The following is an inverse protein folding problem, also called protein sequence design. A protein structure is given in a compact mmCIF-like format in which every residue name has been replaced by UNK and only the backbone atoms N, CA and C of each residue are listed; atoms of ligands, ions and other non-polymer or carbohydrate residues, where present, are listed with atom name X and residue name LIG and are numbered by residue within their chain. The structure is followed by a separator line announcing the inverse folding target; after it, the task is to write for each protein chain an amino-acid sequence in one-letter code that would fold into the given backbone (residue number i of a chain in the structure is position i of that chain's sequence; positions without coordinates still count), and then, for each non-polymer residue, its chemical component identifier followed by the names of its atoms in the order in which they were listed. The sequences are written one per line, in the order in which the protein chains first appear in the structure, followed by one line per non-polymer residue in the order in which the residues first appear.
data_IF_119085756259
#
_entry.id   IF_119085756259
#
_cell.length_a   1.000
_cell.length_b   1.000
_cell.length_c   1.000
_cell.angle_alpha   90.00
_cell.angle_beta   90.00
_cell.angle_gamma   90.00
#
_symmetry.space_group_name_H-M   'P 1'
#
loop_
_entity.id
_entity.type
_entity.pdbx_description
1 polymer ?
#
# COMPACT_ATOMS: atom_id res chain seq x y z
N UNK A 1 20.46 35.13 -4.49
CA UNK A 1 19.40 35.34 -3.37
C UNK A 1 18.08 34.41 -3.44
N UNK A 2 18.51 33.74 -2.63
CA UNK A 2 17.50 32.09 -3.13
C UNK A 2 16.24 32.35 -2.84
N UNK A 3 14.93 32.33 -3.09
CA UNK A 3 13.44 32.50 -3.19
C UNK A 3 13.10 31.13 -2.65
N UNK A 4 12.60 30.40 -1.24
CA UNK A 4 12.08 29.71 -1.16
C UNK A 4 10.56 30.11 -0.79
N UNK A 5 9.78 29.12 -1.40
CA UNK A 5 8.42 29.40 -1.63
C UNK A 5 8.27 27.76 -0.90
N UNK A 6 7.04 27.79 0.18
CA UNK A 6 6.08 27.12 0.37
C UNK A 6 4.94 27.01 0.10
N UNK A 7 4.21 25.84 -0.53
CA UNK A 7 3.17 26.04 -1.52
C UNK A 7 2.17 24.89 -0.59
N UNK A 8 1.07 25.10 0.28
CA UNK A 8 0.28 24.83 0.77
C UNK A 8 -1.22 24.60 0.07
N UNK A 9 -1.71 22.95 -0.04
CA UNK A 9 -3.15 23.31 -0.55
C UNK A 9 -4.45 23.61 0.59
N UNK A 10 -3.80 23.23 1.76
CA UNK A 10 -4.92 23.70 3.20
C UNK A 10 -4.13 24.20 4.01
N UNK A 11 -4.74 24.92 5.20
CA UNK A 11 -4.61 25.42 6.21
C UNK A 11 -4.53 24.67 7.76
N UNK A 12 -3.07 24.03 8.00
CA UNK A 12 -2.79 23.71 8.65
C UNK A 12 -2.26 24.49 9.53
N UNK A 13 -2.68 24.47 10.76
CA UNK A 13 -2.70 24.83 11.65
C UNK A 13 -1.18 24.83 12.77
N UNK A 14 -0.33 23.83 12.54
CA UNK A 14 0.96 24.35 13.34
C UNK A 14 1.53 24.72 12.19
N UNK A 15 1.53 24.72 10.66
CA UNK A 15 2.11 24.77 9.71
C UNK A 15 2.18 26.99 9.68
N UNK A 16 0.41 26.93 10.13
CA UNK A 16 0.45 28.43 10.22
C UNK A 16 0.62 29.10 11.33
N UNK A 17 0.62 28.53 12.14
CA UNK A 17 0.89 29.07 13.51
C UNK A 17 2.88 29.53 13.88
N UNK A 18 3.58 28.36 13.25
CA UNK A 18 4.68 28.39 13.12
C UNK A 18 5.12 29.52 11.70
N UNK A 19 4.62 30.10 10.74
CA UNK A 19 4.75 30.78 9.95
C UNK A 19 4.74 32.10 10.31
N UNK A 20 3.23 32.12 11.23
CA UNK A 20 3.15 33.77 11.59
C UNK A 20 3.72 33.51 12.69
N UNK A 21 4.49 32.97 13.72
CA UNK A 21 5.55 33.48 14.59
C UNK A 21 6.55 33.46 13.93
N UNK A 22 7.20 33.10 12.84
CA UNK A 22 8.74 33.96 12.30
C UNK A 22 8.06 34.72 11.44
N UNK A 23 7.46 35.71 11.41
CA UNK A 23 6.82 36.69 10.67
C UNK A 23 6.93 36.14 8.74
N UNK A 24 6.64 35.25 8.49
CA UNK A 24 6.69 34.88 7.14
C UNK A 24 5.94 34.97 5.81
N UNK A 25 5.75 36.14 4.93
CA UNK A 25 4.72 36.37 4.01
C UNK A 25 4.22 36.06 3.85
N UNK A 26 3.27 35.37 4.13
CA UNK A 26 1.31 34.59 3.41
C UNK A 26 0.47 34.99 2.35
N UNK A 27 0.14 34.46 1.58
CA UNK A 27 -0.35 34.75 0.49
C UNK A 27 -1.32 33.60 0.53
N UNK A 28 -2.81 33.83 0.44
CA UNK A 28 -3.95 33.51 0.55
C UNK A 28 -4.91 33.58 -0.73
N UNK A 29 -4.93 32.17 -1.58
CA UNK A 29 -5.56 32.09 -2.73
C UNK A 29 -7.02 31.95 -2.11
N UNK A 30 -7.77 32.78 -2.60
CA UNK A 30 -9.15 32.57 -2.64
C UNK A 30 -10.11 31.77 -3.88
N UNK A 31 -11.18 31.77 -4.01
CA UNK A 31 -11.77 30.65 -5.12
C UNK A 31 -12.39 32.13 -5.65
N UNK A 32 -12.04 32.96 -5.63
CA UNK A 32 -11.87 33.81 -7.19
C UNK A 32 -10.72 33.98 -7.68
N UNK A 33 -9.76 33.73 -6.85
CA UNK A 33 -8.46 33.71 -7.76
C UNK A 33 -8.30 32.76 -8.94
N UNK A 34 -8.82 31.80 -8.78
CA UNK A 34 -8.95 30.07 -9.28
C UNK A 34 -10.18 30.00 -10.07
N UNK A 35 -11.07 30.91 -10.50
CA UNK A 35 -11.85 30.58 -10.93
C UNK A 35 -12.01 30.43 -12.21
N UNK A 36 -10.91 31.65 -13.01
CA UNK A 36 -10.48 31.09 -14.69
C UNK A 36 -9.86 30.52 -14.85
N UNK A 37 -9.06 29.47 -13.91
CA UNK A 37 -8.11 28.57 -14.42
C UNK A 37 -8.97 27.48 -14.31
N UNK A 38 -10.11 27.32 -13.68
CA UNK A 38 -11.14 26.15 -13.29
C UNK A 38 -11.83 26.37 -14.90
N UNK A 39 -12.79 27.64 -15.16
CA UNK A 39 -12.96 27.24 -16.16
C UNK A 39 -12.36 26.75 -17.80
N UNK A 40 -11.03 27.43 -17.43
CA UNK A 40 -9.74 26.79 -18.50
C UNK A 40 -9.75 25.27 -18.77
N UNK A 41 -9.77 24.78 -17.58
CA UNK A 41 -9.52 23.72 -17.40
C UNK A 41 -10.68 22.45 -17.39
N UNK A 42 -11.96 22.98 -17.30
CA UNK A 42 -13.05 22.29 -17.71
C UNK A 42 -13.23 22.50 -18.93
N UNK A 43 -12.71 23.76 -19.77
CA UNK A 43 -13.33 23.95 -21.17
C UNK A 43 -12.28 23.15 -22.09
N UNK A 44 -10.87 22.84 -21.24
CA UNK A 44 -10.09 21.94 -21.94
C UNK A 44 -9.99 20.31 -21.76
N UNK A 45 -10.59 20.11 -20.90
CA UNK A 45 -11.22 18.94 -20.57
C UNK A 45 -12.22 18.21 -21.35
N UNK A 46 -13.72 19.24 -21.21
CA UNK A 46 -14.83 19.22 -22.19
C UNK A 46 -14.08 18.96 -23.66
N UNK A 47 -13.48 19.25 -24.16
CA UNK A 47 -12.89 19.38 -25.49
C UNK A 47 -12.02 18.67 -25.91
N UNK A 48 -11.35 17.72 -25.20
CA UNK A 48 -10.26 16.58 -24.76
C UNK A 48 -11.27 15.70 -24.65
N UNK A 49 -12.53 15.37 -23.99
CA UNK A 49 -13.10 14.23 -23.90
C UNK A 49 -14.18 13.85 -25.05
N UNK A 50 -14.60 15.01 -25.68
CA UNK A 50 -15.21 15.26 -27.11
C UNK A 50 -14.49 14.68 -27.77
N UNK A 51 -13.24 15.05 -28.53
CA UNK A 51 -12.07 14.65 -29.39
C UNK A 51 -11.85 12.80 -29.06
N UNK A 52 -11.76 12.70 -27.89
CA UNK A 52 -11.84 11.27 -27.43
C UNK A 52 -12.79 10.13 -27.81
N UNK A 53 -14.42 10.90 -28.34
CA UNK A 53 -15.30 10.26 -28.35
C UNK A 53 -15.77 9.72 -27.06
N UNK A 54 -15.56 10.12 -25.79
CA UNK A 54 -16.00 10.01 -24.55
C UNK A 54 -17.09 11.00 -23.91
N UNK A 55 -17.30 12.01 -24.75
CA UNK A 55 -18.50 12.78 -23.86
C UNK A 55 -18.98 13.29 -25.31
N UNK A 56 -20.59 12.52 -25.46
CA UNK A 56 -21.67 12.76 -26.62
C UNK A 56 -21.88 13.95 -26.58
N UNK A 57 -20.91 15.14 -26.88
CA UNK A 57 -21.95 16.45 -26.71
C UNK A 57 -21.87 16.88 -28.89
N UNK A 58 -22.44 17.08 -29.26
CA UNK A 58 -22.31 17.65 -30.76
C UNK A 58 -22.60 19.05 -30.79
N UNK A 59 -23.58 19.69 -29.90
CA UNK A 59 -23.95 20.98 -30.29
C UNK A 59 -22.99 21.86 -28.95
N UNK A 60 -22.86 23.06 -30.02
CA UNK A 60 -21.97 23.85 -28.91
C UNK A 60 -22.56 24.71 -27.91
N UNK A 61 -24.14 24.51 -28.38
CA UNK A 61 -24.84 25.24 -26.82
C UNK A 61 -24.75 24.43 -25.55
N UNK A 62 -24.89 23.00 -26.09
CA UNK A 62 -25.09 21.80 -24.58
C UNK A 62 -23.52 22.17 -23.73
N UNK A 63 -22.12 22.08 -24.63
CA UNK A 63 -20.77 22.25 -24.36
C UNK A 63 -20.90 23.49 -23.51
N UNK A 64 -21.53 24.41 -23.86
CA UNK A 64 -21.10 25.41 -22.87
C UNK A 64 -22.18 25.30 -21.74
N UNK A 65 -23.36 24.86 -21.53
CA UNK A 65 -24.07 24.74 -20.65
C UNK A 65 -23.10 23.95 -19.86
N UNK A 66 -22.42 22.63 -20.18
CA UNK A 66 -21.73 22.06 -19.64
C UNK A 66 -20.35 22.83 -18.61
N UNK A 67 -20.07 23.58 -19.71
CA UNK A 67 -18.40 24.35 -18.66
C UNK A 67 -19.19 25.72 -17.92
N UNK A 68 -20.51 26.36 -18.17
CA UNK A 68 -20.73 27.32 -17.32
C UNK A 68 -21.18 26.73 -16.14
N UNK A 69 -22.25 25.49 -16.14
CA UNK A 69 -22.67 24.97 -14.92
C UNK A 69 -21.12 24.35 -14.06
N UNK A 70 -20.68 23.58 -14.71
CA UNK A 70 -19.66 23.46 -13.88
C UNK A 70 -18.44 24.23 -13.34
N UNK A 71 -18.27 25.17 -13.77
CA UNK A 71 -17.51 26.56 -13.33
C UNK A 71 -18.10 26.96 -12.25
N UNK A 72 -19.68 27.77 -12.80
CA UNK A 72 -20.11 28.49 -11.78
C UNK A 72 -20.38 27.21 -10.06
N UNK A 73 -20.35 25.75 -10.03
CA UNK A 73 -20.68 24.97 -9.01
C UNK A 73 -19.27 24.65 -8.66
N UNK A 74 -18.34 24.82 -8.96
CA UNK A 74 -17.12 24.44 -8.38
C UNK A 74 -16.05 24.74 -7.28
N UNK A 75 -16.96 25.87 -6.93
CA UNK A 75 -16.83 26.89 -5.56
C UNK A 75 -15.15 26.90 -5.30
N UNK A 76 -14.15 26.82 -6.46
CA UNK A 76 -12.60 27.10 -5.80
C UNK A 76 -11.94 25.66 -6.21
N UNK A 77 -12.71 24.49 -6.06
CA UNK A 77 -11.98 22.88 -6.16
C UNK A 77 -12.39 22.49 -8.02
N UNK A 78 -10.95 22.10 -8.43
CA UNK A 78 -10.73 21.22 -9.33
C UNK A 78 -11.53 19.42 -9.64
N UNK A 79 -11.23 19.63 -8.36
CA UNK A 79 -11.53 17.94 -8.26
C UNK A 79 -13.26 17.42 -8.59
N UNK A 80 -14.45 18.22 -8.18
CA UNK A 80 -15.40 18.35 -8.46
C UNK A 80 -16.18 18.40 -10.06
N UNK A 81 -15.54 19.54 -10.48
CA UNK A 81 -15.93 19.37 -12.09
C UNK A 81 -14.94 18.10 -13.17
N UNK A 82 -14.19 17.35 -12.45
CA UNK A 82 -13.77 16.65 -13.00
C UNK A 82 -14.31 15.13 -12.74
N UNK A 83 -14.96 15.00 -11.32
CA UNK A 83 -16.03 13.92 -11.27
C UNK A 83 -17.40 13.94 -11.66
N UNK A 84 -17.99 15.28 -12.28
CA UNK A 84 -19.03 15.44 -12.58
C UNK A 84 -18.54 15.38 -14.39
N UNK A 85 -17.58 15.87 -14.65
CA UNK A 85 -17.62 15.22 -16.29
C UNK A 85 -17.33 14.03 -15.75
N UNK A 86 -16.79 12.60 -15.86
CA UNK A 86 -16.79 11.57 -15.46
C UNK A 86 -17.96 10.52 -15.28
N UNK A 87 -18.59 11.38 -14.64
CA UNK A 87 -20.42 10.86 -14.40
C UNK A 87 -20.98 11.18 -15.70
N UNK A 88 -20.87 12.57 -16.76
CA UNK A 88 -21.13 13.23 -17.95
C UNK A 88 -21.06 12.26 -19.05
N UNK A 89 -19.61 11.55 -18.24
CA UNK A 89 -19.44 11.02 -19.92
C UNK A 89 -19.40 9.14 -20.09
N UNK A 90 -20.27 9.45 -18.94
CA UNK A 90 -21.44 7.34 -19.12
C UNK A 90 -22.86 8.09 -19.82
N UNK A 91 -23.13 9.46 -20.50
CA UNK A 91 -24.51 9.17 -20.41
C UNK A 91 -24.51 8.63 -22.21
N UNK A 92 -25.20 8.71 -23.09
CA UNK A 92 -25.59 7.77 -23.94
C UNK A 92 -26.28 9.04 -25.09
N UNK A 93 -26.37 10.38 -24.62
CA UNK A 93 -27.13 11.00 -25.93
C UNK A 93 -26.59 12.37 -25.48
N UNK A 94 -26.67 13.42 -26.47
CA UNK A 94 -27.50 14.82 -25.69
C UNK A 94 -28.26 14.88 -24.77
N UNK A 95 -29.24 13.90 -24.72
CA UNK A 95 -30.49 14.47 -23.85
C UNK A 95 -30.69 13.70 -22.64
N UNK A 96 -29.50 12.37 -22.73
CA UNK A 96 -29.60 11.93 -21.41
C UNK A 96 -28.28 13.01 -20.83
N UNK A 97 -26.85 13.82 -21.31
CA UNK A 97 -26.38 14.51 -20.95
C UNK A 97 -27.90 15.91 -20.26
N UNK A 98 -28.13 16.12 -20.58
CA UNK A 98 -28.94 17.83 -20.39
C UNK A 98 -29.35 17.45 -19.31
N UNK A 99 -30.29 16.25 -19.11
CA UNK A 99 -30.70 15.40 -18.10
C UNK A 99 -29.76 15.38 -16.54
N UNK A 100 -28.91 14.32 -16.56
CA UNK A 100 -27.81 14.72 -16.16
C UNK A 100 -27.33 16.12 -15.48
N UNK A 101 -27.05 17.18 -16.35
CA UNK A 101 -26.30 18.41 -16.03
C UNK A 101 -27.99 19.00 -15.02
N UNK A 102 -29.02 18.33 -15.18
CA UNK A 102 -29.93 19.13 -14.24
C UNK A 102 -29.79 18.44 -12.80
N UNK A 103 -29.37 16.88 -12.46
CA UNK A 103 -28.95 16.45 -11.23
C UNK A 103 -27.62 15.82 -10.87
N UNK A 104 -27.10 16.77 -11.19
CA UNK A 104 -25.63 17.14 -10.67
C UNK A 104 -25.95 17.20 -8.91
N UNK A 105 -24.64 16.34 -8.62
CA UNK A 105 -24.57 16.99 -6.68
C UNK A 105 -23.72 18.47 -6.95
N UNK A 106 -24.72 19.57 -6.25
CA UNK A 106 -23.26 20.69 -6.21
C UNK A 106 -22.33 20.53 -5.21
N UNK A 107 -22.04 19.66 -4.70
CA UNK A 107 -20.59 19.63 -3.80
C UNK A 107 -20.14 18.00 -3.52
N UNK A 108 -18.64 18.27 -3.05
CA UNK A 108 -18.28 16.79 -2.55
C UNK A 108 -18.88 15.80 -1.64
N UNK A 109 -19.84 16.49 -1.05
CA UNK A 109 -20.29 15.15 -0.01
C UNK A 109 -21.77 14.62 -0.49
N UNK A 110 -22.15 15.12 -1.71
CA UNK A 110 -23.04 14.57 -2.06
C UNK A 110 -22.75 14.17 -3.45
N UNK A 111 -21.82 14.27 -3.81
CA UNK A 111 -21.13 13.60 -4.59
C UNK A 111 -20.76 12.11 -4.36
N UNK A 112 -19.69 11.83 -3.22
CA UNK A 112 -19.66 10.87 -2.62
C UNK A 112 -20.96 10.07 -2.23
N UNK A 113 -21.96 10.43 -1.99
CA UNK A 113 -23.23 10.08 -1.34
C UNK A 113 -23.67 9.53 -2.59
N UNK A 114 -23.66 10.32 -3.71
CA UNK A 114 -24.06 9.66 -4.99
C UNK A 114 -23.56 8.73 -5.26
N UNK A 115 -22.41 8.20 -4.95
CA UNK A 115 -21.27 7.43 -5.41
C UNK A 115 -21.20 6.04 -4.76
N UNK A 116 -21.36 6.04 -3.49
CA UNK A 116 -22.03 5.29 -2.76
C UNK A 116 -23.21 4.77 -3.09
N UNK A 117 -24.54 5.25 -3.07
CA UNK A 117 -25.48 4.76 -3.21
C UNK A 117 -25.55 4.25 -4.72
N UNK A 118 -24.80 4.92 -5.95
CA UNK A 118 -23.99 4.21 -7.21
C UNK A 118 -23.28 2.75 -6.68
N UNK A 119 -22.52 2.42 -5.69
CA UNK A 119 -22.16 1.39 -5.49
C UNK A 119 -23.57 0.17 -5.08
N UNK A 120 -23.70 0.41 -4.18
CA UNK A 120 -25.39 0.34 -3.26
C UNK A 120 -26.13 -0.19 -4.54
N UNK A 121 -26.77 0.32 -5.99
CA UNK A 121 -27.45 -0.18 -6.35
C UNK A 121 -26.89 -1.27 -7.59
N UNK A 122 -25.55 -1.53 -7.70
CA UNK A 122 -25.14 -2.64 -8.32
C UNK A 122 -25.72 -3.63 -7.88
N UNK A 123 -25.16 -4.95 -8.53
CA UNK A 123 -25.84 -6.47 -8.21
C UNK A 123 -24.96 -6.76 -6.81
N UNK A 124 -24.88 -7.86 -6.16
CA UNK A 124 -24.30 -8.56 -4.91
C UNK A 124 -23.07 -8.22 -5.19
N UNK A 125 -22.95 -9.20 -5.72
CA UNK A 125 -21.67 -9.23 -6.71
C UNK A 125 -20.96 -8.08 -6.67
N UNK A 126 -20.79 -7.23 -7.41
CA UNK A 126 -20.22 -5.97 -7.71
C UNK A 126 -19.99 -5.03 -6.93
N UNK A 127 -21.36 -5.04 -5.76
CA UNK A 127 -21.41 -4.23 -4.67
C UNK A 127 -20.19 -4.68 -3.66
N UNK A 128 -20.30 -6.19 -3.80
CA UNK A 128 -19.41 -6.62 -2.83
C UNK A 128 -18.20 -7.02 -3.19
N UNK A 129 -17.27 -6.44 -4.49
CA UNK A 129 -16.16 -6.29 -5.14
C UNK A 129 -16.01 -4.62 -4.93
N UNK A 130 -16.61 -3.70 -5.27
CA UNK A 130 -16.54 -2.27 -5.09
C UNK A 130 -15.95 -2.70 -3.46
N UNK A 131 -16.37 -2.80 -2.53
CA UNK A 131 -16.63 -2.60 -0.42
C UNK A 131 -15.15 -3.30 -0.80
N UNK A 132 -14.69 -4.73 -0.87
CA UNK A 132 -13.65 -5.47 -0.48
C UNK A 132 -12.23 -4.87 -1.52
N UNK A 133 -12.63 -3.79 -2.31
CA UNK A 133 -11.85 -3.32 -2.99
C UNK A 133 -11.24 -1.90 -2.65
N UNK A 134 -12.22 -1.33 -1.95
CA UNK A 134 -12.37 0.18 -0.98
C UNK A 134 -11.38 -0.01 0.24
N UNK A 135 -11.81 -0.96 0.64
CA UNK A 135 -11.08 -1.84 1.80
C UNK A 135 -9.55 -2.06 1.81
N UNK A 136 -9.36 -2.85 0.72
CA UNK A 136 -8.04 -3.04 0.56
C UNK A 136 -7.01 -1.17 -0.24
N UNK A 137 -8.11 -0.91 -0.08
CA UNK A 137 -7.07 0.53 -0.62
C UNK A 137 -7.20 1.36 0.40
N UNK A 138 -7.94 1.33 1.65
CA UNK A 138 -7.60 1.73 3.19
C UNK A 138 -6.69 1.43 3.94
N UNK A 139 -7.20 0.08 3.88
CA UNK A 139 -6.08 -0.66 5.21
C UNK A 139 -5.26 -1.69 4.90
N UNK A 140 -4.74 -1.52 3.17
CA UNK A 140 -3.40 -2.07 2.92
C UNK A 140 -2.29 -1.17 3.52
N UNK A 141 -0.96 -2.27 3.91
CA UNK A 141 0.19 -1.69 4.69
C UNK A 141 1.06 -0.60 3.46
N UNK A 142 0.87 -0.97 2.08
CA UNK A 142 1.00 -0.10 0.73
C UNK A 142 0.14 -0.14 0.09
N UNK A 143 -0.22 0.93 -1.05
CA UNK A 143 -1.08 0.82 -2.22
C UNK A 143 -0.61 -0.46 -2.35
N UNK A 144 -1.51 -0.97 -3.11
CA UNK A 144 -1.40 -2.37 -4.10
C UNK A 144 -1.25 -1.68 -5.54
N UNK A 145 -0.76 -2.47 -6.24
CA UNK A 145 -0.54 -2.05 -7.98
C UNK A 145 -3.03 -3.02 -8.32
N UNK A 146 -3.14 -2.73 -9.52
CA UNK A 146 -3.87 -3.15 -9.84
C UNK A 146 -3.65 -4.81 -10.03
N UNK A 147 -2.79 -5.23 -10.93
CA UNK A 147 -2.06 -6.77 -10.98
C UNK A 147 -2.72 -7.61 -9.52
N UNK A 148 -1.97 -6.66 -8.22
CA UNK A 148 -2.52 -7.65 -7.17
C UNK A 148 -3.66 -7.42 -7.12
N UNK A 149 -4.08 -6.07 -6.35
CA UNK A 149 -5.60 -5.81 -6.24
C UNK A 149 -6.39 -7.06 -6.67
N UNK A 150 -6.59 -7.02 -8.41
CA UNK A 150 -7.52 -8.48 -8.82
C UNK A 150 -7.49 -9.67 -8.00
N UNK A 151 -6.31 -9.70 -7.80
CA UNK A 151 -5.71 -11.27 -7.03
C UNK A 151 -6.73 -11.73 -5.64
N UNK A 152 -6.03 -10.25 -5.05
CA UNK A 152 -6.34 -9.37 -3.22
C UNK A 152 -8.27 -9.89 -3.27
N UNK A 153 -8.83 -9.32 -4.48
CA UNK A 153 -10.37 -9.53 -5.09
C UNK A 153 -10.57 -10.78 -4.58
N UNK A 154 -10.02 -11.11 -5.27
CA UNK A 154 -10.68 -12.32 -5.68
C UNK A 154 -10.61 -13.74 -4.96
N UNK A 155 -10.15 -13.23 -3.91
CA UNK A 155 -10.10 -14.29 -2.87
C UNK A 155 -11.10 -14.46 -1.81
N UNK A 156 -11.71 -15.84 -1.82
CA UNK A 156 -13.07 -15.81 -1.40
C UNK A 156 -13.20 -17.03 -0.29
N UNK A 157 -14.23 -17.83 0.13
CA UNK A 157 -14.35 -18.95 0.92
C UNK A 157 -14.04 -20.32 0.47
N UNK A 158 -14.37 -20.18 -1.35
CA UNK A 158 -14.89 -21.55 -2.01
C UNK A 158 -13.50 -22.02 -2.62
N UNK A 159 -12.49 -20.88 -2.83
CA UNK A 159 -11.40 -21.70 -3.40
C UNK A 159 -10.20 -22.51 -3.20
N UNK A 160 -10.15 -23.37 -3.52
CA UNK A 160 -8.57 -24.20 -2.49
C UNK A 160 -7.64 -24.20 -3.64
N UNK A 161 -7.60 -24.19 -4.50
CA UNK A 161 -6.74 -24.08 -5.44
C UNK A 161 -6.39 -22.54 -6.22
N UNK A 162 -4.51 -22.35 -6.88
CA UNK A 162 -4.56 -21.45 -7.76
C UNK A 162 -5.54 -21.76 -9.28
N UNK A 163 -6.18 -22.61 -9.78
CA UNK A 163 -6.90 -23.09 -10.81
C UNK A 163 -8.10 -22.42 -10.27
N UNK A 164 -8.78 -22.04 -9.61
CA UNK A 164 -9.99 -21.31 -9.31
C UNK A 164 -10.32 -19.96 -8.59
N UNK A 165 -8.79 -19.75 -8.59
CA UNK A 165 -8.76 -18.04 -8.38
C UNK A 165 -9.51 -17.91 -9.91
N UNK A 166 -11.24 -16.49 -9.76
CA UNK A 166 -11.27 -16.15 -10.52
C UNK A 166 -11.01 -14.50 -10.39
N UNK A 167 -9.65 -13.63 -10.91
CA UNK A 167 -10.04 -12.02 -10.62
C UNK A 167 -10.94 -11.35 -11.82
N UNK A 168 -11.53 -10.20 -11.36
CA UNK A 168 -12.34 -9.31 -12.04
C UNK A 168 -10.85 -8.91 -12.98
N UNK A 169 -11.54 -8.05 -14.41
CA UNK A 169 -10.53 -7.52 -15.50
C UNK A 169 -10.41 -5.83 -14.46
N UNK A 170 -9.29 -5.42 -14.88
CA UNK A 170 -8.74 -4.01 -14.18
C UNK A 170 -10.29 -3.17 -14.26
N UNK A 171 -10.75 -3.14 -14.70
CA UNK A 171 -11.32 -2.26 -16.17
C UNK A 171 -13.07 -2.29 -14.82
N UNK A 172 -13.71 -3.30 -14.61
CA UNK A 172 -14.66 -4.10 -13.94
C UNK A 172 -14.18 -3.80 -11.91
N UNK A 173 -13.34 -3.93 -11.65
CA UNK A 173 -12.85 -3.50 -10.49
C UNK A 173 -13.34 -1.67 -10.04
N UNK A 174 -12.12 -0.97 -10.83
CA UNK A 174 -11.96 0.50 -10.80
C UNK A 174 -13.95 0.82 -11.41
N UNK A 175 -14.49 0.49 -12.49
CA UNK A 175 -16.03 0.81 -12.39
C UNK A 175 -16.57 0.68 -10.88
N UNK A 176 -16.51 -0.52 -10.57
CA UNK A 176 -17.69 -1.23 -9.58
C UNK A 176 -17.26 -0.61 -8.42
N UNK A 177 -16.27 0.80 -7.95
CA UNK A 177 -16.33 1.25 -6.85
C UNK A 177 -16.64 3.26 -7.73
N UNK A 178 -17.33 2.62 -8.56
CA UNK A 178 -18.36 4.63 -9.18
C UNK A 178 -17.11 5.88 -8.46
N UNK A 179 -16.09 5.79 -9.21
CA UNK A 179 -15.34 6.84 -9.46
C UNK A 179 -14.63 7.25 -7.91
N UNK A 180 -14.42 6.33 -7.36
CA UNK A 180 -13.65 6.30 -5.76
C UNK A 180 -12.44 6.33 -6.13
N UNK A 181 -12.11 5.76 -7.04
CA UNK A 181 -10.84 5.10 -7.48
C UNK A 181 -9.71 5.93 -8.47
N UNK A 182 -8.42 5.87 -8.81
CA UNK A 182 -7.78 6.24 -9.70
C UNK A 182 -6.58 4.97 -9.72
N UNK A 183 -5.95 5.11 -10.80
CA UNK A 183 -4.81 4.53 -10.98
C UNK A 183 -3.86 5.34 -11.70
N UNK A 184 -3.11 5.32 -10.75
CA UNK A 184 -1.71 6.69 -10.58
C UNK A 184 -0.64 6.08 -10.06
N UNK A 185 0.49 5.46 -11.35
CA UNK A 185 2.15 5.54 -10.93
C UNK A 185 1.82 3.60 -10.41
N UNK A 186 1.07 3.12 -11.42
CA UNK A 186 0.74 1.94 -11.38
C UNK A 186 0.35 1.25 -10.26
N UNK A 187 -0.44 1.95 -9.44
CA UNK A 187 -1.21 1.84 -7.80
C UNK A 187 -2.51 2.33 -8.08
N UNK A 188 -3.38 1.46 -7.09
CA UNK A 188 -4.61 1.78 -7.02
C UNK A 188 -5.18 3.12 -5.57
N UNK A 189 -5.50 4.11 -5.93
CA UNK A 189 -5.75 4.77 -4.88
C UNK A 189 -7.28 5.36 -4.81
N UNK A 190 -7.35 6.32 -3.47
CA UNK A 190 -9.18 7.09 -3.30
C UNK A 190 -8.55 7.94 -4.38
N UNK A 191 -9.20 8.57 -5.17
CA UNK A 191 -9.29 9.78 -6.48
C UNK A 191 -9.17 11.26 -5.64
N UNK A 192 -9.27 11.49 -4.39
CA UNK A 192 -8.65 12.04 -3.14
C UNK A 192 -8.69 11.98 -1.65
N UNK A 193 -8.17 13.06 -1.46
CA UNK A 193 -7.86 12.61 0.21
C UNK A 193 -9.41 13.17 0.87
N UNK A 194 -9.70 14.03 0.28
CA UNK A 194 -11.64 14.15 0.85
C UNK A 194 -12.15 12.78 0.77
N UNK A 195 -12.11 12.06 -0.47
CA UNK A 195 -12.79 10.94 -0.20
C UNK A 195 -12.55 10.33 1.15
N UNK A 196 -11.16 9.75 1.48
CA UNK A 196 -10.91 8.91 2.50
C UNK A 196 -11.72 9.81 3.96
N UNK A 197 -11.80 10.87 3.90
CA UNK A 197 -12.60 11.70 5.11
C UNK A 197 -13.69 11.64 4.76
N UNK A 198 -14.32 11.79 3.71
CA UNK A 198 -15.84 11.24 3.80
C UNK A 198 -15.78 9.83 4.13
N UNK A 199 -15.21 9.14 3.51
CA UNK A 199 -15.55 7.77 3.91
C UNK A 199 -15.37 7.19 5.58
N UNK A 200 -14.19 7.99 6.18
CA UNK A 200 -14.22 7.77 7.74
C UNK A 200 -15.23 8.68 8.03
N UNK A 201 -15.91 9.78 8.00
CA UNK A 201 -17.15 10.23 8.60
C UNK A 201 -18.42 9.19 8.59
N UNK A 202 -18.10 8.56 7.38
CA UNK A 202 -19.70 7.69 6.93
C UNK A 202 -19.76 6.30 7.88
N UNK A 203 -18.51 6.31 8.51
CA UNK A 203 -18.70 5.02 9.18
C UNK A 203 -19.93 4.65 10.16
N UNK A 204 -20.94 5.52 10.48
CA UNK A 204 -22.20 4.85 11.28
C UNK A 204 -23.34 4.90 9.75
N UNK A 205 -22.95 5.23 8.58
CA UNK A 205 -24.33 4.82 7.91
C UNK A 205 -23.75 3.30 7.36
N UNK A 206 -25.09 2.10 7.45
CA UNK A 206 -25.51 1.13 7.85
C UNK A 206 -24.89 -0.19 6.71
N UNK A 207 -24.18 0.08 5.69
CA UNK A 207 -23.34 -0.34 4.82
C UNK A 207 -22.20 -0.99 4.49
N UNK A 208 -21.41 0.19 4.64
CA UNK A 208 -20.31 0.86 4.29
C UNK A 208 -19.42 0.07 5.88
N UNK A 209 -20.52 0.39 7.10
CA UNK A 209 -19.07 -0.03 8.57
C UNK A 209 -18.05 -0.84 8.01
N UNK A 210 -18.83 -2.60 8.02
CA UNK A 210 -17.82 -3.00 8.20
C UNK A 210 -16.60 -3.04 6.97
N UNK A 211 -16.64 -2.88 5.66
CA UNK A 211 -15.64 -2.58 5.05
C UNK A 211 -14.84 -1.02 5.93
N UNK A 212 -14.98 -0.19 6.72
CA UNK A 212 -14.42 0.80 6.98
C UNK A 212 -14.27 0.98 8.48
N UNK A 213 -14.38 -0.48 8.94
CA UNK A 213 -14.23 -1.00 9.83
C UNK A 213 -12.50 -1.54 10.33
N UNK A 214 -11.60 -0.83 10.76
CA UNK A 214 -9.92 -1.26 11.01
C UNK A 214 -9.83 -2.89 11.67
N UNK A 215 -10.91 -3.05 12.31
CA UNK A 215 -10.87 -4.49 12.89
C UNK A 215 -11.35 -5.27 12.13
N UNK A 216 -12.61 -5.64 11.35
CA UNK A 216 -12.68 -6.03 9.97
C UNK A 216 -11.99 -6.06 8.98
N UNK A 217 -11.39 -5.06 8.73
CA UNK A 217 -10.92 -5.20 7.14
C UNK A 217 -9.10 -5.37 7.52
N UNK A 218 -8.68 -5.47 8.63
CA UNK A 218 -7.35 -6.00 8.88
C UNK A 218 -7.99 -7.50 9.01
N UNK A 219 -9.00 -8.33 9.44
CA UNK A 219 -9.28 -9.71 9.91
C UNK A 219 -9.79 -10.15 8.27
N UNK A 220 -10.61 -9.53 7.57
CA UNK A 220 -10.15 -10.00 6.23
C UNK A 220 -9.38 -9.93 5.10
N UNK A 221 -8.31 -8.64 5.44
CA UNK A 221 -7.32 -8.94 4.78
C UNK A 221 -6.22 -10.01 5.12
N UNK A 222 -6.47 -9.71 6.27
CA UNK A 222 -5.40 -11.35 7.29
C UNK A 222 -5.92 -12.74 6.56
N UNK A 223 -6.94 -12.76 6.74
CA UNK A 223 -7.81 -14.20 5.39
C UNK A 223 -7.11 -14.17 4.60
N UNK A 224 -7.87 -13.02 3.66
CA UNK A 224 -7.04 -12.79 1.78
C UNK A 224 -5.42 -13.30 1.96
N UNK A 225 -4.62 -12.89 2.94
CA UNK A 225 -3.18 -13.18 2.54
C UNK A 225 -2.84 -14.27 2.53
N UNK A 226 -3.39 -15.00 3.78
CA UNK A 226 -3.04 -16.36 4.11
C UNK A 226 -3.55 -17.50 3.49
N UNK A 227 -4.78 -16.94 3.01
CA UNK A 227 -5.59 -18.18 2.22
C UNK A 227 -4.48 -17.92 0.85
N UNK A 228 -4.37 -16.86 0.31
CA UNK A 228 -3.64 -16.68 -1.14
C UNK A 228 -2.12 -17.64 -0.99
N UNK A 229 -1.42 -17.66 0.48
CA UNK A 229 0.10 -18.14 0.06
C UNK A 229 -0.53 -19.80 0.55
N UNK A 230 -1.69 -20.04 1.10
CA UNK A 230 -2.25 -21.43 1.08
C UNK A 230 -2.91 -21.92 -0.27
N UNK A 231 -2.85 -21.23 -1.13
CA UNK A 231 -2.64 -21.82 -2.79
C UNK A 231 -2.20 -22.40 -2.96
N UNK A 232 -1.85 -23.32 -4.28
CA UNK A 232 -1.01 -23.95 -4.43
C UNK A 232 0.31 -23.62 -5.18
N UNK A 233 1.33 -22.65 -4.72
CA UNK A 233 1.99 -21.45 -4.80
C UNK A 233 3.12 -21.30 -3.64
N UNK A 234 4.38 -21.37 -4.22
CA UNK A 234 5.01 -22.37 -5.00
C UNK A 234 4.77 -23.79 -4.23
N UNK A 235 4.34 -25.00 -4.92
CA UNK A 235 3.99 -26.06 -4.11
C UNK A 235 5.31 -27.16 -4.60
N UNK A 236 6.59 -26.34 -5.48
CA UNK A 236 7.71 -27.18 -5.70
C UNK A 236 8.83 -26.18 -4.92
N UNK A 237 7.94 -25.80 -3.99
CA UNK A 237 9.41 -24.81 -3.28
C UNK A 237 10.26 -23.71 -3.54
N UNK A 238 11.48 -23.09 -2.93
CA UNK A 238 11.99 -21.87 -3.47
C UNK A 238 12.20 -22.45 -4.80
N UNK A 239 12.63 -21.14 -5.70
CA UNK A 239 12.68 -20.62 -6.74
C UNK A 239 14.22 -21.50 -6.66
N UNK A 240 15.04 -21.85 -7.91
CA UNK A 240 16.15 -21.92 -8.36
C UNK A 240 17.32 -21.03 -9.09
N UNK A 241 16.78 -20.24 -9.55
CA UNK A 241 16.93 -19.19 -9.93
C UNK A 241 16.44 -17.63 -9.98
N UNK A 242 16.67 -16.10 -10.15
CA UNK A 242 16.10 -14.98 -10.11
C UNK A 242 15.35 -15.19 -11.18
N UNK A 243 15.59 -15.50 -12.45
CA UNK A 243 14.76 -15.40 -13.28
C UNK A 243 13.27 -16.33 -13.07
N UNK A 244 13.93 -17.39 -12.38
CA UNK A 244 12.46 -18.35 -11.93
C UNK A 244 11.32 -17.76 -11.61
N UNK A 245 11.90 -16.82 -10.01
CA UNK A 245 11.68 -16.43 -8.88
C UNK A 245 11.20 -15.08 -9.77
N UNK A 246 11.50 -14.70 -10.95
CA UNK A 246 10.70 -13.29 -11.33
C UNK A 246 9.32 -13.31 -11.88
N UNK A 247 9.77 -14.48 -12.72
CA UNK A 247 8.88 -14.92 -13.47
C UNK A 247 7.33 -15.46 -12.47
N UNK A 248 7.91 -16.38 -11.46
CA UNK A 248 6.64 -16.87 -10.48
C UNK A 248 6.15 -15.50 -9.66
N UNK A 249 6.84 -14.21 -9.36
CA UNK A 249 6.19 -13.06 -9.10
C UNK A 249 5.11 -12.87 -9.89
N UNK A 250 5.79 -12.44 -10.91
CA UNK A 250 4.54 -12.39 -12.46
C UNK A 250 3.12 -13.12 -12.32
N UNK A 251 3.63 -14.38 -12.55
CA UNK A 251 2.38 -15.30 -12.30
C UNK A 251 1.90 -15.25 -10.97
N UNK A 252 1.89 -14.79 -9.95
CA UNK A 252 1.52 -14.92 -8.76
C UNK A 252 0.96 -13.63 -8.16
N UNK A 253 0.76 -12.61 -8.59
CA UNK A 253 1.26 -10.88 -8.63
C UNK A 253 1.13 -10.62 -7.10
N UNK A 254 0.36 -11.27 -6.01
CA UNK A 254 -0.48 -10.93 -5.13
C UNK A 254 0.67 -11.82 -3.97
N UNK A 255 1.56 -12.12 -4.19
CA UNK A 255 2.74 -12.80 -3.50
C UNK A 255 3.44 -12.59 -2.74
N UNK A 256 3.77 -11.17 -3.26
CA UNK A 256 5.22 -10.27 -2.79
C UNK A 256 3.92 -9.96 -1.55
N UNK A 257 3.33 -9.55 -1.79
CA UNK A 257 2.59 -8.16 -0.60
C UNK A 257 1.90 -9.37 0.37
N UNK A 258 1.39 -10.39 0.23
CA UNK A 258 0.53 -11.47 1.01
C UNK A 258 1.74 -12.37 1.69
N UNK A 259 3.12 -12.18 1.09
CA UNK A 259 4.37 -12.93 2.04
C UNK A 259 4.99 -11.97 3.03
N UNK A 260 4.79 -11.06 2.80
CA UNK A 260 5.48 -9.64 3.68
C UNK A 260 4.88 -9.07 4.71
N UNK A 261 3.06 -9.05 4.21
CA UNK A 261 2.35 -8.32 4.91
C UNK A 261 1.11 -8.90 5.53
N UNK A 262 0.94 -10.46 5.80
CA UNK A 262 0.22 -11.16 6.48
C UNK A 262 -0.06 -10.76 8.27
N UNK A 263 1.54 -10.90 8.07
CA UNK A 263 1.61 -10.98 9.86
C UNK A 263 0.76 -9.51 10.60
N UNK A 264 1.13 -8.11 9.59
CA UNK A 264 0.93 -6.75 9.89
C UNK A 264 -0.28 -6.39 10.32
N UNK A 265 -1.14 -7.25 8.93
CA UNK A 265 -2.98 -7.41 9.37
C UNK A 265 -3.24 -8.45 10.35
N UNK A 266 -2.76 -9.18 11.00
CA UNK A 266 -2.78 -10.30 11.75
C UNK A 266 -2.36 -9.39 13.35
N UNK A 267 -1.71 -8.14 13.35
CA UNK A 267 -1.12 -7.18 14.48
C UNK A 267 -2.59 -6.59 14.54
N UNK A 268 -2.72 -5.50 13.63
CA UNK A 268 -3.86 -4.41 13.95
C UNK A 268 -5.40 -5.38 14.29
N UNK A 269 -5.38 -6.37 13.84
CA UNK A 269 -6.94 -7.02 14.48
C UNK A 269 -7.51 -7.24 16.24
N UNK A 270 -8.60 -6.59 16.60
CA UNK A 270 -8.65 -6.38 18.02
C UNK A 270 -9.46 -7.54 18.40
N UNK A 271 -9.80 -8.56 17.48
CA UNK A 271 -10.73 -9.97 17.90
C UNK A 271 -9.91 -11.25 17.24
N UNK A 272 -10.11 -12.09 18.00
CA UNK A 272 -9.68 -13.40 17.47
C UNK A 272 -10.52 -14.15 16.91
N UNK A 273 -10.19 -14.38 15.53
CA UNK A 273 -11.35 -15.75 15.45
C UNK A 273 -11.22 -17.02 15.09
N UNK A 274 -11.46 -17.54 15.39
CA UNK A 274 -11.05 -19.48 15.42
C UNK A 274 -11.00 -19.72 14.06
N UNK A 275 -11.10 -19.18 13.14
CA UNK A 275 -10.98 -19.79 11.27
C UNK A 275 -9.72 -19.09 11.07
N UNK A 276 -9.17 -17.93 11.55
CA UNK A 276 -7.89 -17.28 10.99
C UNK A 276 -7.03 -17.83 11.54
N UNK A 277 -7.40 -19.03 13.38
CA UNK A 277 -6.67 -19.99 13.97
C UNK A 277 -6.19 -21.12 13.01
N UNK A 278 -7.29 -21.65 12.76
CA UNK A 278 -7.31 -22.84 11.69
C UNK A 278 -6.28 -22.60 10.51
N UNK A 279 -6.88 -21.39 9.91
CA UNK A 279 -5.61 -20.94 8.71
C UNK A 279 -4.11 -21.10 8.56
N UNK A 280 -3.65 -20.59 10.06
CA UNK A 280 -2.59 -19.82 10.57
C UNK A 280 -1.98 -21.44 11.05
N UNK A 281 -2.53 -21.85 11.51
CA UNK A 281 -2.18 -23.58 11.77
C UNK A 281 -2.32 -24.70 10.42
N UNK A 282 -2.90 -24.02 9.51
CA UNK A 282 -2.80 -24.97 7.78
C UNK A 282 -1.50 -24.43 7.33
N UNK A 283 -1.08 -23.53 7.74
CA UNK A 283 0.14 -22.87 6.70
C UNK A 283 0.98 -23.20 7.62
N UNK A 284 0.76 -23.08 8.73
CA UNK A 284 2.53 -23.95 9.96
C UNK A 284 2.34 -25.22 9.48
N UNK A 285 1.56 -26.13 8.91
CA UNK A 285 1.45 -27.46 8.43
C UNK A 285 1.81 -27.49 7.30
N UNK A 286 2.40 -26.60 6.49
CA UNK A 286 2.98 -26.19 5.00
C UNK A 286 4.56 -27.18 5.24
N UNK A 287 4.40 -27.51 4.26
CA UNK A 287 6.11 -28.48 3.80
C UNK A 287 6.97 -27.57 3.83
N UNK A 288 8.41 -27.95 4.09
CA UNK A 288 9.76 -27.12 4.18
C UNK A 288 9.54 -26.23 2.72
N UNK A 289 9.71 -26.93 1.47
CA UNK A 289 9.34 -25.79 0.57
C UNK A 289 8.80 -25.18 0.35
N UNK A 290 6.97 -24.97 0.87
CA UNK A 290 6.51 -24.10 0.24
C UNK A 290 6.77 -22.69 1.44
N UNK A 291 7.18 -23.27 2.64
CA UNK A 291 7.88 -22.02 3.61
C UNK A 291 8.89 -21.51 3.56
N UNK A 292 9.79 -22.00 2.86
CA UNK A 292 11.11 -21.34 2.28
C UNK A 292 10.64 -20.92 1.25
N UNK A 293 9.74 -21.50 0.37
CA UNK A 293 9.20 -19.87 -1.35
C UNK A 293 8.62 -18.70 -0.43
N UNK A 294 7.71 -18.80 0.82
CA UNK A 294 7.08 -17.47 1.31
C UNK A 294 8.48 -16.72 1.95
N UNK A 295 9.43 -17.43 2.74
CA UNK A 295 10.81 -16.49 3.10
C UNK A 295 11.45 -15.73 2.08
N UNK A 296 11.56 -16.75 1.12
CA UNK A 296 12.43 -16.72 -0.49
C UNK A 296 11.78 -14.92 -1.11
N UNK A 297 11.16 -14.96 -0.88
CA UNK A 297 9.87 -13.49 -1.35
C UNK A 297 9.90 -12.96 -0.41
N UNK A 298 10.01 -13.15 0.92
CA UNK A 298 9.95 -11.66 1.85
C UNK A 298 11.72 -11.21 1.95
N UNK A 299 12.70 -11.84 1.64
CA UNK A 299 13.77 -11.15 1.28
C UNK A 299 13.78 -10.06 0.41
N UNK A 300 13.06 -10.18 -0.86
CA UNK A 300 13.03 -9.28 -1.79
C UNK A 300 12.93 -7.59 -1.67
N UNK A 301 13.75 -6.86 -1.83
CA UNK A 301 13.29 -5.35 -1.14
C UNK A 301 12.45 -4.55 -2.75
N UNK A 302 12.38 -5.49 -3.64
CA UNK A 302 11.78 -5.14 -4.55
C UNK A 302 11.41 -6.03 -5.56
N UNK A 303 10.12 -6.72 -5.48
CA UNK A 303 9.86 -7.59 -6.29
C UNK A 303 9.35 -7.20 -7.53
N UNK A 304 9.26 -6.15 -8.34
CA UNK A 304 8.66 -5.66 -9.25
C UNK A 304 9.81 -5.11 -10.21
N UNK A 305 10.94 -4.81 -9.41
CA UNK A 305 12.34 -4.73 -10.90
C UNK A 305 12.79 -6.24 -10.66
N UNK A 306 13.25 -6.53 -11.97
CA UNK A 306 13.95 -7.38 -12.05
C UNK A 306 15.52 -7.49 -11.83
N UNK A 307 16.22 -6.64 -11.77
CA UNK A 307 17.48 -5.72 -11.51
C UNK A 307 17.51 -6.12 -9.53
N UNK A 308 16.69 -5.65 -9.02
CA UNK A 308 16.83 -5.96 -7.76
C UNK A 308 16.15 -7.42 -7.21
N UNK A 309 15.60 -8.05 -7.78
CA UNK A 309 15.38 -9.83 -7.67
C UNK A 309 16.83 -10.63 -8.14
N UNK A 310 17.27 -10.07 -8.57
CA UNK A 310 18.57 -10.83 -9.29
C UNK A 310 19.31 -10.35 -8.11
N UNK A 311 19.53 -9.22 -7.59
CA UNK A 311 20.23 -8.98 -6.70
C UNK A 311 20.10 -9.58 -5.21
N UNK A 312 18.58 -9.68 -5.23
CA UNK A 312 18.28 -10.30 -3.46
C UNK A 312 17.89 -11.69 -3.47
N UNK A 313 18.22 -12.42 -4.50
CA UNK A 313 17.80 -13.63 -4.74
C UNK A 313 18.72 -14.56 -3.80
N UNK A 314 18.02 -15.03 -2.91
CA UNK A 314 18.93 -16.25 -2.08
C UNK A 314 18.06 -17.85 -2.51
N UNK A 315 18.74 -18.76 -2.62
CA UNK A 315 18.53 -19.85 -3.16
C UNK A 315 17.63 -20.60 -2.38
N UNK A 316 17.60 -20.32 -1.26
CA UNK A 316 17.38 -20.86 0.58
C UNK A 316 17.86 -22.35 0.66
N UNK A 317 19.18 -22.64 0.91
CA UNK A 317 19.69 -24.15 1.00
C UNK A 317 19.69 -24.22 2.44
N UNK A 318 18.95 -23.94 3.54
CA UNK A 318 18.47 -24.25 4.64
C UNK A 318 17.37 -24.48 4.79
N UNK A 319 17.31 -25.57 5.77
CA UNK A 319 16.07 -26.51 6.47
C UNK A 319 14.91 -25.34 7.41
N UNK A 320 14.03 -25.07 6.50
CA UNK A 320 13.28 -23.54 7.27
C UNK A 320 12.21 -24.45 8.24
N UNK A 321 11.50 -24.40 8.94
CA UNK A 321 10.61 -24.70 10.28
C UNK A 321 9.30 -23.75 10.41
N UNK A 322 8.49 -24.34 10.95
CA UNK A 322 7.22 -23.09 11.36
C UNK A 322 7.74 -22.14 12.55
N UNK A 323 8.99 -22.58 13.05
CA UNK A 323 9.49 -21.36 13.38
C UNK A 323 9.90 -20.35 13.14
N UNK A 324 10.62 -20.69 12.31
CA UNK A 324 11.76 -19.81 11.04
C UNK A 324 10.31 -19.05 10.41
N UNK A 325 9.16 -19.62 10.40
CA UNK A 325 8.20 -18.32 9.68
C UNK A 325 7.63 -17.52 11.05
N UNK A 326 7.66 -17.88 12.54
CA UNK A 326 7.04 -17.26 13.49
C UNK A 326 8.50 -16.08 13.52
N UNK A 327 9.42 -16.33 13.43
CA UNK A 327 10.57 -15.55 13.83
C UNK A 327 10.97 -14.46 12.41
N UNK A 328 10.55 -14.84 11.27
CA UNK A 328 10.92 -14.03 10.13
C UNK A 328 9.49 -12.95 9.69
N UNK A 329 8.51 -13.37 10.29
CA UNK A 329 7.10 -12.38 10.78
C UNK A 329 7.22 -11.87 12.28
N UNK A 330 6.24 -10.74 12.14
CA UNK A 330 5.92 -9.96 13.83
C UNK A 330 4.94 -11.07 14.25
N UNK A 331 4.91 -12.43 13.85
CA UNK A 331 3.69 -13.01 14.80
C UNK A 331 4.30 -13.19 16.21
N UNK A 332 4.94 -13.88 16.55
CA UNK A 332 5.44 -13.51 17.97
C UNK A 332 5.54 -12.32 18.86
N UNK A 333 5.20 -10.84 17.91
CA UNK A 333 4.85 -9.44 18.74
C UNK A 333 3.23 -10.34 19.21
N UNK A 334 2.25 -10.78 18.04
CA UNK A 334 0.76 -10.30 18.09
C UNK A 334 0.34 -11.42 19.42
N UNK A 335 -0.15 -10.17 20.15
CA UNK A 335 -0.55 -11.05 22.16
C UNK A 335 -0.97 -12.26 22.35
N UNK A 336 -2.26 -12.59 21.08
CA UNK A 336 -2.34 -13.76 20.89
C UNK A 336 -2.15 -14.76 20.56
N UNK A 337 -0.87 -14.79 19.77
CA UNK A 337 0.13 -15.84 19.03
C UNK A 337 1.14 -15.90 20.09
N UNK A 338 1.66 -15.52 21.10
CA UNK A 338 2.67 -15.23 21.70
C UNK A 338 1.97 -15.74 22.92
N UNK A 339 1.12 -16.03 22.99
CA UNK A 339 0.47 -17.04 24.33
C UNK A 339 -0.01 -18.66 24.16
N UNK A 340 0.25 -18.75 22.91
CA UNK A 340 -0.22 -20.25 22.69
C UNK A 340 1.05 -21.42 22.81
N UNK A 341 0.96 -21.97 23.74
CA UNK A 341 1.74 -22.96 24.02
C UNK A 341 1.87 -24.09 22.63
N UNK A 342 1.00 -24.28 22.01
CA UNK A 342 1.07 -25.54 20.65
C UNK A 342 2.09 -24.70 19.61
N UNK A 343 2.17 -23.49 19.77
CA UNK A 343 2.95 -22.89 18.40
C UNK A 343 4.40 -23.07 18.69
N UNK A 344 5.41 -23.62 17.89
CA UNK A 344 6.70 -23.60 17.93
C UNK A 344 7.37 -22.20 19.04
N UNK A 345 7.88 -22.69 20.16
CA UNK A 345 8.78 -21.28 20.66
C UNK A 345 9.55 -21.08 19.72
N UNK A 346 9.78 -19.56 19.49
CA UNK A 346 11.41 -19.19 18.90
C UNK A 346 12.52 -19.81 19.54
N UNK A 347 13.20 -20.93 19.07
CA UNK A 347 14.34 -21.44 18.92
C UNK A 347 15.40 -20.65 18.14
N UNK A 348 16.18 -20.32 18.47
CA UNK A 348 17.37 -19.63 17.51
C UNK A 348 17.44 -20.33 15.83
N UNK A 349 16.99 -19.65 14.63
CA UNK A 349 17.63 -20.84 13.94
C UNK A 349 18.73 -21.34 14.14
N UNK A 350 19.07 -22.49 13.49
CA UNK A 350 19.80 -23.03 12.93
C UNK A 350 20.65 -22.38 12.05
N UNK A 351 20.78 -21.58 12.45
CA UNK A 351 21.88 -20.11 11.48
C UNK A 351 22.25 -21.17 10.19
N UNK A 352 22.48 -20.97 8.97
CA UNK A 352 22.83 -21.24 7.95
C UNK A 352 24.30 -20.88 8.47
N UNK A 353 25.22 -21.56 8.49
CA UNK A 353 26.56 -21.44 9.06
C UNK A 353 27.70 -20.43 8.54
N UNK A 354 26.82 -19.70 7.54
CA UNK A 354 27.31 -18.62 6.60
C UNK A 354 26.20 -17.48 6.08
N UNK A 355 25.30 -17.47 7.07
CA UNK A 355 24.55 -15.90 7.09
C UNK A 355 25.10 -14.82 7.53
N UNK A 356 25.62 -13.58 6.36
CA UNK A 356 26.13 -12.43 6.83
C UNK A 356 25.33 -11.97 7.93
N UNK A 357 25.38 -11.03 8.27
CA UNK A 357 25.03 -9.83 9.21
C UNK A 357 24.63 -8.66 8.65
N UNK A 358 24.84 -8.55 7.24
CA UNK A 358 23.89 -7.83 6.02
C UNK A 358 22.65 -8.80 6.26
N UNK A 359 22.86 -9.62 5.41
CA UNK A 359 21.32 -10.64 5.53
C UNK A 359 20.15 -10.91 6.50
N UNK A 360 21.12 -11.12 8.03
CA UNK A 360 20.09 -10.97 8.99
C UNK A 360 19.86 -9.64 9.04
N UNK A 361 20.30 -8.50 8.99
CA UNK A 361 19.65 -7.26 9.43
C UNK A 361 18.46 -6.89 8.42
N UNK A 362 19.02 -7.25 7.02
CA UNK A 362 18.10 -7.06 5.91
C UNK A 362 16.70 -7.47 6.23
N UNK A 363 16.83 -9.23 6.69
CA UNK A 363 15.17 -10.25 6.52
C UNK A 363 14.65 -9.74 8.09
N UNK A 364 15.69 -8.81 8.95
CA UNK A 364 14.76 -8.52 10.10
C UNK A 364 15.38 -9.51 11.36
N UNK A 365 16.14 -10.39 11.26
CA UNK A 365 16.21 -11.62 11.84
C UNK A 365 17.39 -10.74 13.44
N UNK A 366 16.25 -10.47 14.58
CA UNK A 366 17.05 -10.23 15.58
C UNK A 366 18.16 -11.41 16.12
N UNK A 367 17.47 -12.60 16.34
CA UNK A 367 17.75 -13.65 16.98
C UNK A 367 19.59 -13.77 16.09
N UNK A 368 19.36 -14.03 15.14
CA UNK A 368 20.09 -14.35 14.21
C UNK A 368 21.00 -13.19 13.75
N UNK A 369 21.12 -12.01 14.28
CA UNK A 369 21.94 -11.20 14.07
C UNK A 369 22.42 -10.65 16.06
N UNK A 370 21.60 -11.12 16.94
CA UNK A 370 22.83 -10.95 18.08
C UNK A 370 23.91 -12.22 18.07
N UNK A 371 23.14 -13.67 17.57
CA UNK A 371 24.25 -14.66 16.98
C UNK A 371 25.48 -14.09 16.66
N UNK A 372 25.51 -13.95 15.32
CA UNK A 372 26.52 -13.34 14.33
C UNK A 372 27.18 -12.31 15.27
N UNK A 373 26.99 -11.35 16.36
CA UNK A 373 27.87 -10.83 16.98
C UNK A 373 28.65 -11.71 17.89
N UNK A 374 27.65 -12.78 18.64
CA UNK A 374 28.01 -13.56 19.68
C UNK A 374 29.68 -14.21 18.95
N UNK A 375 29.71 -14.11 17.25
CA UNK A 375 30.64 -14.85 16.53
C UNK A 375 31.67 -13.68 16.17
N UNK A 376 31.63 -12.52 16.80
CA UNK A 376 32.42 -11.53 16.41
C UNK A 376 32.35 -10.57 14.85
N UNK A 377 30.83 -10.54 14.57
CA UNK A 377 30.84 -9.31 13.47
C UNK A 377 30.28 -8.20 14.30
N UNK A 378 30.52 -7.45 13.38
CA UNK A 378 30.55 -5.88 13.90
C UNK A 378 29.09 -5.05 13.63
N UNK A 379 28.34 -4.71 14.44
CA UNK A 379 27.37 -3.15 13.45
C UNK A 379 27.99 -2.40 12.33
N UNK A 380 29.79 -2.70 12.00
CA UNK A 380 29.95 -2.06 10.66
C UNK A 380 30.54 -2.34 10.00
N UNK A 381 30.07 -3.84 9.77
CA UNK A 381 30.95 -4.36 8.58
C UNK A 381 30.03 -4.15 7.54
N UNK A 382 31.33 -4.14 6.79
CA UNK A 382 30.79 -3.29 4.81
C UNK A 382 30.73 -4.86 4.55
N UNK A 383 29.45 -4.97 3.76
CA UNK A 383 29.27 -5.91 2.30
C UNK A 383 30.54 -5.20 1.12
N UNK A 384 30.18 -6.50 -0.18
CA UNK A 384 30.80 -5.57 -1.46
C UNK A 384 30.18 -4.43 -2.21
N UNK A 385 29.11 -3.75 -1.61
CA UNK A 385 28.61 -2.83 -1.61
C UNK A 385 29.06 -1.29 -1.02
N UNK A 386 29.52 -2.08 0.11
CA UNK A 386 30.13 -0.89 0.71
C UNK A 386 28.89 -0.22 2.20
N UNK A 387 27.75 -1.17 2.03
CA UNK A 387 26.81 -0.59 3.04
C UNK A 387 27.17 -1.03 4.25
N UNK A 388 27.09 -0.62 5.57
CA UNK A 388 26.82 -1.43 6.65
C UNK A 388 25.48 -2.05 7.21
N UNK A 389 25.05 -3.18 8.17
CA UNK A 389 23.91 -3.83 8.72
C UNK A 389 22.72 -2.78 8.66
N UNK A 390 23.19 -1.62 9.13
CA UNK A 390 22.00 -0.81 9.28
C UNK A 390 21.34 -0.28 8.59
N UNK A 391 22.07 0.41 7.52
CA UNK A 391 21.06 0.53 5.93
C UNK A 391 20.53 -0.24 5.47
N UNK A 392 20.30 -1.92 5.54
CA UNK A 392 19.26 -2.98 5.17
C UNK A 392 18.56 -3.09 5.69
N UNK A 393 18.49 -2.99 7.48
CA UNK A 393 17.49 -2.84 8.16
C UNK A 393 16.79 -1.43 8.33
N UNK A 394 17.05 -0.31 7.95
CA UNK A 394 16.52 1.05 7.20
C UNK A 394 16.03 0.64 6.09
N UNK A 395 16.47 -0.08 5.23
CA UNK A 395 15.62 0.15 3.69
C UNK A 395 14.51 -0.62 4.06
N UNK A 396 14.72 -1.90 4.78
CA UNK A 396 13.47 -2.82 4.51
C UNK A 396 12.44 -2.82 5.85
N UNK A 397 12.58 -1.62 6.83
CA UNK A 397 12.00 -1.49 8.43
C UNK A 397 11.85 -2.44 9.09
N UNK A 398 12.68 -2.80 9.32
CA UNK A 398 13.09 -3.46 10.62
C UNK A 398 13.55 -3.38 11.87
N UNK A 399 12.75 -2.52 12.25
CA UNK A 399 12.84 -1.41 13.61
C UNK A 399 13.72 -1.91 14.76
N UNK A 400 13.27 -3.62 14.82
CA UNK A 400 13.80 -3.98 16.11
C UNK A 400 15.24 -4.44 16.00
N UNK A 401 15.49 -4.70 14.66
CA UNK A 401 17.00 -5.46 14.07
C UNK A 401 17.70 -3.52 14.03
N UNK A 402 17.11 -2.19 13.28
CA UNK A 402 18.05 -1.39 13.45
C UNK A 402 18.42 -0.56 14.78
N UNK A 403 17.41 -0.80 15.54
CA UNK A 403 17.36 -0.33 17.06
C UNK A 403 18.70 -1.40 17.49
N UNK A 404 18.58 -2.45 17.78
CA UNK A 404 20.06 -3.24 18.05
C UNK A 404 21.48 -3.44 17.53
N UNK A 405 21.44 -2.71 16.35
CA UNK A 405 22.06 -2.40 15.69
C UNK A 405 22.87 -1.08 16.22
N UNK A 406 22.06 -0.27 16.19
CA UNK A 406 22.27 1.37 16.68
C UNK A 406 23.17 1.12 18.52
N UNK A 407 22.36 0.07 19.06
CA UNK A 407 22.16 0.24 20.45
C UNK A 407 23.89 -0.40 20.38
N UNK A 408 24.26 -1.33 19.24
CA UNK A 408 25.77 -1.62 19.55
C UNK A 408 26.78 -0.67 18.67
N UNK A 409 26.80 0.34 18.07
CA UNK A 409 27.36 1.19 17.76
C UNK A 409 27.62 1.28 16.29
N UNK A 410 26.30 1.01 15.21
CA UNK A 410 26.47 1.07 14.01
C UNK A 410 26.39 2.87 13.77
N UNK A 411 27.20 2.99 12.98
CA UNK A 411 27.19 4.39 12.10
C UNK A 411 25.89 4.91 11.95
N UNK A 412 24.95 5.81 12.32
CA UNK A 412 23.94 5.89 11.69
C UNK A 412 23.89 7.41 10.51
N UNK A 413 25.25 7.79 10.38
CA UNK A 413 25.95 8.46 9.21
C UNK A 413 26.50 7.67 8.26
N UNK A 414 26.81 6.83 7.96
CA UNK A 414 27.38 5.78 7.05
C UNK A 414 26.30 5.68 5.53
N UNK A 415 27.36 6.21 4.48
CA UNK A 415 26.76 6.83 3.00
C UNK A 415 27.05 4.81 2.63
N UNK A 416 25.98 4.34 2.38
CA UNK A 416 26.31 3.33 1.18
C UNK A 416 27.07 3.50 -0.13
N UNK A 417 28.21 2.50 -0.18
CA UNK A 417 28.76 2.88 -1.84
C UNK A 417 27.77 2.16 -2.62
N UNK A 418 26.41 1.95 -2.69
CA UNK A 418 25.42 1.84 -3.60
C UNK A 418 25.16 3.24 -4.70
N UNK A 419 24.43 2.86 -5.60
CA UNK A 419 24.28 3.84 -6.61
C UNK A 419 23.67 5.41 -5.61
N UNK A 420 22.76 4.77 -4.67
CA UNK A 420 22.26 6.36 -4.40
C UNK A 420 22.43 7.27 -3.54
N UNK A 421 23.92 6.34 -2.67
CA UNK A 421 25.14 6.91 -1.62
C UNK A 421 23.83 7.34 -0.46
N UNK A 422 22.96 6.63 -0.14
CA UNK A 422 21.99 7.14 0.80
C UNK A 422 22.41 6.90 1.96
N UNK A 423 22.21 7.35 3.27
CA UNK A 423 22.18 7.42 4.70
C UNK A 423 21.13 6.93 5.03
N UNK A 424 21.63 6.09 6.56
CA UNK A 424 19.94 5.47 6.79
C UNK A 424 18.75 5.83 6.94
N UNK A 425 19.14 7.04 7.18
CA UNK A 425 18.01 8.19 7.61
C UNK A 425 17.26 8.44 6.64
N UNK A 426 17.99 8.47 5.22
CA UNK A 426 17.65 8.44 3.31
C UNK A 426 16.69 7.46 3.34
N UNK A 427 16.93 6.21 3.64
CA UNK A 427 16.30 5.67 2.81
C UNK A 427 14.89 4.47 4.03
N UNK A 428 15.64 5.20 5.22
CA UNK A 428 14.07 5.06 5.84
C UNK A 428 12.92 6.00 5.90
N UNK A 429 13.04 7.20 5.62
CA UNK A 429 12.83 8.23 5.11
C UNK A 429 11.64 7.84 3.46
N UNK A 430 12.72 7.55 2.81
CA UNK A 430 11.87 7.22 1.46
C UNK A 430 10.99 5.80 1.41
N UNK A 431 11.12 4.89 2.52
CA UNK A 431 10.20 3.99 3.09
C UNK A 431 9.27 4.54 3.98
N UNK A 432 8.98 5.43 3.94
CA UNK A 432 8.15 5.96 4.96
C UNK A 432 7.60 5.49 6.98
N UNK A 433 9.11 4.70 6.97
CA UNK A 433 9.48 4.26 8.42
C UNK A 433 9.42 4.91 9.26
N UNK A 434 8.06 5.80 9.52
CA UNK A 434 8.37 6.53 11.48
C UNK A 434 9.36 6.40 12.12
N UNK A 435 9.12 5.35 12.75
CA UNK A 435 9.35 4.92 13.92
C UNK A 435 11.03 4.79 13.84
N UNK A 436 11.86 4.63 12.76
CA UNK A 436 12.76 4.38 12.43
C UNK A 436 13.58 5.83 12.22
N UNK A 437 12.64 6.87 11.51
CA UNK A 437 13.25 7.86 10.96
C UNK A 437 13.39 9.14 12.33
N UNK A 438 12.74 8.60 13.33
CA UNK A 438 12.69 9.48 14.84
C UNK A 438 13.55 8.46 15.59
N UNK A 439 14.03 7.45 15.46
CA UNK A 439 15.02 6.76 16.60
C UNK A 439 16.64 7.03 15.50
N UNK A 440 16.44 7.39 14.43
CA UNK A 440 17.44 7.77 14.21
C UNK A 440 17.85 9.28 14.24
N UNK A 441 17.31 10.11 13.94
CA UNK A 441 17.13 11.31 14.38
C UNK A 441 17.63 11.73 15.76
N UNK A 442 16.75 10.84 16.87
CA UNK A 442 17.64 10.70 18.26
C UNK A 442 18.58 10.28 18.44
N UNK A 443 19.43 9.17 17.55
CA UNK A 443 20.33 8.85 17.78
C UNK A 443 22.07 9.73 16.92
N UNK A 444 21.83 11.16 16.55
CA UNK A 444 22.13 11.94 15.79
C UNK A 444 22.13 11.63 14.31
N UNK A 445 21.38 11.06 13.78
CA UNK A 445 21.22 10.98 12.04
C UNK A 445 21.27 12.28 11.90
N UNK A 446 21.95 12.63 10.63
CA UNK A 446 21.91 14.17 9.69
C UNK A 446 20.81 14.61 8.79
N UNK A 447 19.96 15.04 8.86
CA UNK A 447 19.00 14.97 7.52
C UNK A 447 19.58 15.99 6.22
N UNK A 448 20.57 16.46 6.36
CA UNK A 448 20.90 17.39 4.94
C UNK A 448 22.14 16.89 4.36
#
# INVERSE_FOLDING_TARGET
MCLKILVISRNELDISEAFKCRAIPTIQMGTENVSKDIEIFIRGETNRLIQKNKLRIYSSELKEKVVERLTSEADGMFLWPRLQLDTICRERSEQDVEKCLKNLPRHLDETYSRMIRQINEQSDSLRTLAYKTIMWVLHAARPLRITELRHATAIGDSGRTWKDLRPYDADVIIDACANFLVEENLTIRLVHYSANEYLKASFHHSQLTDALDPSYAHTQLSFACIRYLLLDFPKEGPCQSPKELYRTIQRYTFCFYASNFFDFHLKEMLNIHDDIVKLINKFFSLGNGAIAAVLQIRRLSNAFDHAQVEWDFDRTRYSVTPATILFATRLCEVPWVAKRARWPKPGPPKAPTRATIHEAARAGEVEATKHLFKQGKSANDLDENGAEPLYYACLNGQQPVATFLVFKGANVNHQSGSFDKGSPLHIAALGGYLQIVEMLLHNGAEPN
#
